data_IF_964319147907
#
_entry.id   IF_964319147907
#
_cell.length_a   1.000
_cell.length_b   1.000
_cell.length_c   1.000
_cell.angle_alpha   90.00
_cell.angle_beta   90.00
_cell.angle_gamma   90.00
#
_symmetry.space_group_name_H-M   'P 1'
#
loop_
_entity.id
_entity.type
_entity.pdbx_description
1 polymer ?
#
# COMPACT_ATOMS: atom_id res chain seq x y z
N UNK A 1 -2.82 40.85 10.23
CA UNK A 1 -1.94 40.38 9.80
C UNK A 1 -1.23 39.69 10.77
N UNK A 2 -1.79 38.49 11.38
CA UNK A 2 -0.59 37.72 12.10
C UNK A 2 0.44 37.11 10.94
N UNK A 3 1.77 37.05 11.51
CA UNK A 3 2.59 37.02 10.76
C UNK A 3 2.59 35.22 9.82
N UNK A 4 2.39 34.79 9.21
CA UNK A 4 2.75 33.27 8.77
C UNK A 4 4.02 32.96 8.74
N UNK A 5 4.29 31.60 10.14
CA UNK A 5 5.24 31.42 10.67
C UNK A 5 5.40 30.30 9.57
N UNK A 6 6.61 30.53 9.38
CA UNK A 6 6.39 28.99 8.43
C UNK A 6 6.51 27.53 8.89
N UNK A 7 5.42 26.90 8.50
CA UNK A 7 5.08 25.59 9.18
C UNK A 7 6.44 25.16 9.10
N UNK A 8 6.68 24.18 10.83
CA UNK A 8 7.73 23.21 10.60
C UNK A 8 7.48 22.37 9.73
N UNK A 9 8.97 22.31 9.31
CA UNK A 9 9.17 20.81 8.59
C UNK A 9 8.96 19.83 9.05
N UNK A 10 8.01 18.66 8.17
CA UNK A 10 7.20 17.79 8.98
C UNK A 10 7.89 16.95 9.19
N UNK A 11 7.32 15.84 10.65
CA UNK A 11 8.53 14.72 10.87
C UNK A 11 8.10 13.72 10.29
N UNK A 12 9.72 13.16 9.83
CA UNK A 12 9.53 11.62 9.49
C UNK A 12 9.15 10.51 10.40
N UNK A 13 8.27 9.43 10.85
CA UNK A 13 8.45 8.72 11.75
C UNK A 13 9.09 7.15 11.12
N UNK A 14 10.26 6.82 11.15
CA UNK A 14 10.42 5.93 10.73
C UNK A 14 10.62 4.47 11.60
N UNK A 15 10.65 3.36 11.28
CA UNK A 15 10.58 2.20 12.01
C UNK A 15 12.02 2.29 12.92
N UNK A 16 11.83 1.69 14.02
CA UNK A 16 13.34 1.95 15.03
C UNK A 16 14.00 0.28 14.84
N UNK A 17 15.25 0.71 15.12
CA UNK A 17 16.11 -0.86 14.85
C UNK A 17 16.13 -1.25 15.90
N UNK A 18 15.40 -2.87 16.30
CA UNK A 18 15.25 -3.75 17.09
C UNK A 18 16.70 -3.58 18.22
N UNK A 19 17.76 -3.32 18.05
CA UNK A 19 18.96 -3.62 18.31
C UNK A 19 19.72 -2.25 19.46
N UNK A 20 18.94 -1.63 18.36
CA UNK A 20 19.49 0.23 18.59
C UNK A 20 18.28 1.04 18.38
N UNK A 21 17.26 0.76 19.75
CA UNK A 21 16.02 1.21 19.64
C UNK A 21 15.77 2.77 19.38
N UNK A 22 17.46 3.79 19.24
CA UNK A 22 16.86 5.09 19.16
C UNK A 22 17.85 5.28 17.44
N UNK A 23 17.65 4.33 16.65
CA UNK A 23 17.93 5.00 15.41
C UNK A 23 17.12 3.75 15.09
N UNK A 24 17.22 4.67 13.37
CA UNK A 24 16.76 4.28 12.34
C UNK A 24 16.58 2.50 12.02
N UNK A 25 15.27 1.67 11.77
CA UNK A 25 15.85 0.42 11.00
C UNK A 25 16.69 0.49 9.69
N UNK A 26 18.00 -0.53 9.98
CA UNK A 26 18.89 -0.16 8.57
C UNK A 26 18.43 -0.42 6.85
N UNK A 27 17.17 -0.54 6.86
CA UNK A 27 16.29 -1.38 6.06
C UNK A 27 16.42 0.40 5.00
N UNK A 28 15.68 1.22 5.96
CA UNK A 28 15.23 2.23 6.09
C UNK A 28 16.38 3.54 6.16
N UNK A 29 17.59 3.29 6.67
CA UNK A 29 18.52 4.05 6.72
C UNK A 29 18.91 5.06 5.13
N UNK A 30 18.94 4.83 4.53
CA UNK A 30 19.10 5.80 2.92
C UNK A 30 18.05 6.55 3.50
N UNK A 31 16.59 6.26 3.80
CA UNK A 31 15.38 6.74 3.25
C UNK A 31 16.02 8.05 4.14
N UNK A 32 16.23 7.75 5.57
CA UNK A 32 16.29 8.21 6.62
C UNK A 32 17.64 9.85 6.49
N UNK A 33 18.16 9.49 5.46
CA UNK A 33 19.06 10.43 4.82
C UNK A 33 18.63 11.46 3.88
N UNK A 34 17.71 10.94 3.26
CA UNK A 34 17.15 11.28 1.78
C UNK A 34 16.10 13.06 2.81
N UNK A 35 15.36 11.92 3.59
CA UNK A 35 14.13 13.00 4.48
C UNK A 35 15.09 14.31 5.48
N UNK A 36 16.33 14.08 5.82
CA UNK A 36 17.53 15.05 6.15
C UNK A 36 17.62 15.68 5.54
N UNK A 37 18.77 15.77 4.29
CA UNK A 37 19.06 16.27 3.06
C UNK A 37 18.11 16.93 2.66
N UNK A 38 16.54 16.77 2.63
CA UNK A 38 15.35 17.10 2.23
C UNK A 38 15.06 18.25 3.19
N UNK A 39 15.74 18.78 4.64
CA UNK A 39 15.57 19.29 5.36
C UNK A 39 14.02 19.06 6.57
N UNK A 40 14.02 17.63 6.62
CA UNK A 40 13.12 17.71 7.37
C UNK A 40 13.88 16.57 8.70
N UNK A 41 12.93 16.61 9.78
CA UNK A 41 13.46 15.58 10.98
C UNK A 41 12.74 14.50 11.07
N UNK A 42 13.50 13.50 11.94
CA UNK A 42 13.34 12.25 11.83
C UNK A 42 12.71 11.46 13.06
N UNK A 43 11.69 11.01 13.61
CA UNK A 43 11.74 10.45 15.51
C UNK A 43 11.36 8.71 14.63
N UNK A 44 11.90 7.91 15.55
CA UNK A 44 11.67 6.73 15.29
C UNK A 44 10.66 5.80 16.07
N UNK A 45 9.55 4.64 15.47
CA UNK A 45 8.75 3.91 16.10
C UNK A 45 8.87 2.88 16.11
N UNK A 46 8.63 2.24 17.83
CA UNK A 46 9.29 1.05 18.47
C UNK A 46 7.62 0.35 17.95
N UNK A 47 8.05 -0.60 16.59
CA UNK A 47 7.52 -1.48 15.50
C UNK A 47 7.06 -2.78 16.84
N UNK A 48 8.16 -3.62 17.78
CA UNK A 48 7.37 -4.41 18.18
C UNK A 48 6.39 -3.64 19.02
N UNK A 49 6.47 -2.89 20.22
CA UNK A 49 5.81 -2.58 21.01
C UNK A 49 4.01 -2.36 20.30
N UNK A 50 4.44 -1.71 18.81
CA UNK A 50 3.20 -1.62 17.90
C UNK A 50 2.25 -2.81 17.62
N UNK A 51 3.06 -3.90 17.14
CA UNK A 51 2.45 -5.27 17.17
C UNK A 51 2.17 -5.74 18.31
N UNK A 52 2.50 -5.51 19.48
CA UNK A 52 1.61 -6.30 20.65
C UNK A 52 0.89 -5.64 20.99
N UNK A 53 0.34 -4.45 20.30
CA UNK A 53 -1.05 -3.38 20.86
C UNK A 53 -0.62 -2.61 21.38
N UNK A 54 0.31 -1.83 22.23
CA UNK A 54 0.98 -0.82 23.08
C UNK A 54 1.31 0.01 22.20
N UNK A 55 0.64 0.68 21.26
CA UNK A 55 0.67 2.07 20.80
C UNK A 55 1.04 3.25 21.37
N UNK A 56 1.06 3.45 22.75
CA UNK A 56 1.72 4.38 23.65
C UNK A 56 2.77 4.13 23.98
N UNK A 57 3.29 2.91 24.07
CA UNK A 57 5.15 2.60 24.39
C UNK A 57 5.80 2.78 23.08
N UNK A 58 5.10 2.39 21.80
CA UNK A 58 5.53 2.88 19.95
C UNK A 58 6.03 4.04 20.05
N UNK A 59 5.32 4.78 20.39
CA UNK A 59 5.66 6.66 20.37
C UNK A 59 5.91 6.98 21.25
N UNK A 60 6.27 6.66 22.19
CA UNK A 60 6.89 7.03 23.66
C UNK A 60 8.33 7.67 23.61
N UNK A 61 8.77 7.77 22.29
CA UNK A 61 10.26 8.57 21.99
C UNK A 61 9.65 9.57 20.82
N UNK A 62 8.33 10.02 20.13
CA UNK A 62 7.79 10.41 19.04
C UNK A 62 8.38 12.38 19.95
N UNK A 63 8.87 13.16 19.92
CA UNK A 63 8.09 14.29 20.51
C UNK A 63 6.98 14.74 20.31
N UNK A 64 6.48 15.56 21.65
CA UNK A 64 5.22 16.41 21.85
C UNK A 64 4.66 17.52 20.53
N UNK A 65 3.88 17.95 20.42
CA UNK A 65 3.46 18.86 19.58
C UNK A 65 4.61 18.83 18.28
N UNK A 66 4.88 17.84 17.70
CA UNK A 66 5.41 17.83 16.80
C UNK A 66 4.90 18.51 15.45
N UNK A 67 3.63 18.43 15.39
CA UNK A 67 2.01 19.23 14.05
C UNK A 67 2.38 17.62 13.35
N UNK A 68 2.48 17.93 12.31
CA UNK A 68 2.24 16.79 10.90
C UNK A 68 3.50 15.90 11.19
N UNK A 69 3.06 14.74 11.08
CA UNK A 69 3.93 13.23 10.55
C UNK A 69 3.60 12.72 9.54
N UNK A 70 4.71 12.51 8.80
CA UNK A 70 4.83 11.35 7.78
C UNK A 70 5.07 9.83 8.36
N UNK A 71 4.62 9.02 8.51
CA UNK A 71 4.80 7.25 8.61
C UNK A 71 5.70 6.83 6.95
N UNK A 72 6.87 6.23 7.46
CA UNK A 72 7.20 5.58 6.23
C UNK A 72 7.89 4.52 7.15
N UNK A 73 7.44 3.33 6.70
CA UNK A 73 7.22 2.34 7.24
C UNK A 73 7.00 0.70 6.61
N UNK A 74 7.34 -0.02 7.14
CA UNK A 74 6.93 -1.50 7.31
C UNK A 74 5.25 -1.47 7.07
N UNK A 75 4.55 -2.69 6.49
CA UNK A 75 2.95 -2.84 6.48
C UNK A 75 1.98 -2.93 7.30
N UNK A 76 1.22 -2.11 8.20
CA UNK A 76 0.75 -2.19 9.06
C UNK A 76 -0.66 -2.62 8.80
N UNK A 77 -1.12 -3.61 9.50
CA UNK A 77 -2.84 -3.87 9.47
C UNK A 77 -3.29 -2.87 9.91
N UNK A 78 -4.75 -2.11 9.41
CA UNK A 78 -5.38 -1.04 9.55
C UNK A 78 -5.85 -0.47 10.85
N UNK A 79 -6.25 -1.33 11.53
CA UNK A 79 -6.16 -1.66 13.06
C UNK A 79 -5.03 -0.96 13.60
N UNK A 80 -4.05 -1.82 13.75
CA UNK A 80 -2.83 -1.37 14.08
C UNK A 80 -2.49 0.13 13.38
N UNK A 81 -2.61 0.82 12.32
CA UNK A 81 -2.54 1.98 11.72
C UNK A 81 -3.56 2.83 12.69
N UNK A 82 -4.45 2.60 12.96
CA UNK A 82 -6.05 3.86 13.19
C UNK A 82 -5.21 3.59 14.64
N UNK A 83 -4.45 2.73 15.69
CA UNK A 83 -3.82 3.10 17.09
C UNK A 83 -2.64 3.58 17.05
N UNK A 84 -2.10 3.70 16.02
CA UNK A 84 -0.75 4.37 15.80
C UNK A 84 -1.35 6.14 15.45
N UNK A 85 -2.07 6.10 14.67
CA UNK A 85 -3.04 7.48 14.46
C UNK A 85 -2.96 8.15 15.90
N UNK A 86 -4.09 7.35 17.08
CA UNK A 86 -4.84 7.61 17.92
C UNK A 86 -3.49 8.09 19.08
N UNK A 87 -2.40 7.39 19.04
CA UNK A 87 -1.45 7.62 20.09
C UNK A 87 -0.75 8.79 19.42
N UNK A 88 -0.30 8.69 18.32
CA UNK A 88 0.06 10.09 18.10
C UNK A 88 -0.75 11.51 18.39
N UNK A 89 -2.17 11.58 17.99
CA UNK A 89 -2.96 12.18 18.75
C UNK A 89 -2.75 12.72 19.92
N UNK A 90 -2.81 11.82 20.53
CA UNK A 90 -2.42 12.05 22.29
C UNK A 90 -1.64 12.16 22.26
N UNK A 91 -0.43 12.80 21.74
CA UNK A 91 1.11 13.38 21.91
C UNK A 91 1.25 14.90 21.23
N UNK A 92 0.05 14.81 20.63
CA UNK A 92 0.14 16.84 20.10
C UNK A 92 0.44 16.13 18.32
N UNK A 93 0.45 15.23 17.89
CA UNK A 93 0.89 14.83 16.33
C UNK A 93 -0.66 14.83 15.21
N UNK A 94 -0.35 14.79 14.24
CA UNK A 94 -1.11 14.30 13.47
C UNK A 94 -0.59 13.60 12.19
N UNK A 95 -0.63 11.96 11.64
CA UNK A 95 -0.24 11.72 10.47
C UNK A 95 -1.28 12.58 9.32
N UNK A 96 -0.21 12.57 8.32
CA UNK A 96 -0.53 13.40 6.91
C UNK A 96 -1.33 12.32 6.17
N UNK A 97 -1.37 10.86 6.24
CA UNK A 97 -2.44 9.84 5.65
C UNK A 97 -3.21 9.35 7.10
N UNK A 98 -4.59 9.61 7.04
CA UNK A 98 -5.40 9.39 7.98
C UNK A 98 -5.77 7.85 8.00
N UNK A 99 -6.34 7.11 8.76
CA UNK A 99 -6.38 5.61 8.88
C UNK A 99 -7.35 5.23 7.53
N UNK A 100 -8.26 6.09 7.63
CA UNK A 100 -9.38 6.16 6.32
C UNK A 100 -8.19 5.82 5.18
N UNK A 101 -8.02 6.67 5.07
CA UNK A 101 -6.92 6.96 3.59
C UNK A 101 -5.54 6.03 3.56
N UNK A 102 -5.30 5.68 4.56
CA UNK A 102 -4.07 4.32 4.47
C UNK A 102 -5.06 3.24 4.30
N UNK A 103 -6.29 2.76 4.67
CA UNK A 103 -6.88 1.69 4.51
C UNK A 103 -7.69 1.83 3.46
N UNK A 104 -8.35 3.07 2.52
CA UNK A 104 -8.29 3.27 0.74
C UNK A 104 -7.66 2.87 0.29
N UNK A 105 -6.22 3.22 -0.01
CA UNK A 105 -5.11 2.96 -0.81
C UNK A 105 -4.45 1.83 -0.40
N UNK A 106 -4.22 1.23 0.85
CA UNK A 106 -3.65 0.05 1.11
C UNK A 106 -4.95 -1.48 1.31
N UNK A 107 -5.92 -1.59 1.12
CA UNK A 107 -6.79 -2.62 1.13
C UNK A 107 -7.27 -2.31 -0.73
N UNK A 108 -7.52 -4.09 -1.57
CA UNK A 108 -8.69 -3.87 -2.57
C UNK A 108 -9.77 -3.13 -2.30
N UNK A 109 -10.51 -3.60 -1.37
CA UNK A 109 -12.00 -2.75 -1.53
C UNK A 109 -12.13 -1.35 -1.35
N UNK A 110 -11.19 -0.43 -0.92
CA UNK A 110 -11.25 0.82 -0.55
C UNK A 110 -10.63 1.62 -1.87
N UNK A 111 -9.69 0.89 -3.19
CA UNK A 111 -9.28 1.26 -4.27
C UNK A 111 -9.65 0.53 -5.73
N UNK A 112 -10.74 -0.60 -5.60
CA UNK A 112 -10.94 -1.38 -6.64
C UNK A 112 -11.92 -0.55 -7.69
N UNK A 113 -12.92 0.36 -6.81
CA UNK A 113 -13.87 0.86 -7.86
C UNK A 113 -13.34 1.72 -8.79
N UNK A 114 -12.53 2.47 -8.49
CA UNK A 114 -12.07 3.78 -8.75
C UNK A 114 -11.08 3.43 -9.83
N UNK A 115 -10.49 2.09 -9.68
CA UNK A 115 -9.19 1.45 -10.57
C UNK A 115 -10.18 0.46 -11.81
N UNK A 116 -11.29 0.29 -11.75
CA UNK A 116 -12.26 -0.69 -12.24
C UNK A 116 -11.75 -0.99 -13.63
N UNK A 117 -11.98 -0.46 -14.55
CA UNK A 117 -11.38 -0.01 -15.59
C UNK A 117 -9.89 -0.49 -16.18
N UNK A 118 -8.84 -0.02 -16.01
CA UNK A 118 -7.42 -0.25 -15.89
C UNK A 118 -7.05 -1.48 -14.89
N UNK A 119 -7.85 -2.09 -14.01
CA UNK A 119 -7.26 -2.99 -12.94
C UNK A 119 -8.00 -4.32 -14.04
N UNK A 120 -7.22 -5.92 -13.38
CA UNK A 120 -8.11 -7.14 -13.84
C UNK A 120 -8.87 -7.40 -12.90
N UNK A 121 -9.98 -7.73 -13.34
CA UNK A 121 -11.49 -7.78 -12.79
C UNK A 121 -11.48 -8.64 -11.79
N UNK A 122 -11.85 -8.11 -10.78
CA UNK A 122 -11.81 -9.17 -8.90
C UNK A 122 -13.07 -9.10 -8.76
N UNK A 123 -13.51 -10.56 -7.62
CA UNK A 123 -14.15 -10.58 -7.14
C UNK A 123 -13.51 -10.41 -5.51
N UNK A 124 -14.65 -10.34 -4.57
CA UNK A 124 -14.06 -10.40 -3.26
C UNK A 124 -14.99 -11.24 -2.28
N UNK A 125 -14.68 -11.70 -1.39
CA UNK A 125 -15.46 -12.20 -0.18
C UNK A 125 -14.72 -12.07 1.29
N UNK A 126 -15.10 -11.07 2.43
CA UNK A 126 -14.70 -10.83 3.32
C UNK A 126 -14.67 -12.51 4.05
N UNK A 127 -13.54 -12.86 4.81
CA UNK A 127 -13.13 -14.17 5.54
C UNK A 127 -12.40 -13.55 6.52
N UNK A 128 -12.47 -14.51 7.74
CA UNK A 128 -11.61 -14.42 9.13
C UNK A 128 -10.50 -15.28 8.68
N UNK A 129 -9.50 -14.71 9.03
CA UNK A 129 -8.00 -15.86 9.23
C UNK A 129 -8.44 -17.04 9.82
N UNK A 130 -7.75 -18.05 9.46
CA UNK A 130 -7.79 -19.48 9.33
C UNK A 130 -9.67 -20.04 8.75
N UNK A 131 -10.03 -19.59 8.75
CA UNK A 131 -11.79 -19.97 8.55
C UNK A 131 -11.79 -19.52 6.66
N UNK A 132 -10.89 -20.45 5.94
CA UNK A 132 -11.49 -20.98 4.46
C UNK A 132 -12.90 -20.47 4.40
N UNK A 133 -13.25 -20.14 3.19
CA UNK A 133 -14.92 -19.77 2.65
C UNK A 133 -15.18 -21.31 2.54
N UNK A 134 -16.35 -21.20 2.22
CA UNK A 134 -17.30 -22.88 1.66
C UNK A 134 -17.30 -22.99 0.37
N UNK A 135 -17.36 -23.88 -0.02
CA UNK A 135 -16.69 -23.99 -2.01
C UNK A 135 -18.26 -23.95 -2.38
N UNK A 136 -19.63 -23.84 -1.98
CA UNK A 136 -20.68 -23.27 -2.72
C UNK A 136 -20.47 -21.33 -2.34
N UNK A 137 -19.66 -20.85 -1.57
CA UNK A 137 -19.49 -19.36 -1.35
C UNK A 137 -18.28 -19.22 -2.53
N UNK A 138 -17.12 -20.21 -2.54
CA UNK A 138 -16.31 -19.91 -3.78
C UNK A 138 -16.59 -20.02 -5.26
N UNK A 139 -17.33 -21.10 -5.73
CA UNK A 139 -18.80 -21.29 -6.66
C UNK A 139 -19.19 -19.98 -7.07
N UNK A 140 -20.09 -19.63 -6.08
CA UNK A 140 -20.89 -17.86 -6.34
C UNK A 140 -19.62 -16.89 -7.04
N UNK A 141 -18.70 -16.89 -5.73
CA UNK A 141 -17.64 -16.23 -6.26
C UNK A 141 -16.90 -15.96 -7.38
N UNK A 142 -16.46 -17.15 -8.19
CA UNK A 142 -15.97 -17.57 -9.33
C UNK A 142 -16.77 -17.36 -10.39
N UNK A 143 -18.10 -17.65 -10.16
CA UNK A 143 -19.54 -17.40 -10.90
C UNK A 143 -18.94 -16.52 -12.54
N UNK A 144 -18.43 -15.02 -12.34
CA UNK A 144 -18.78 -14.18 -13.20
C UNK A 144 -17.17 -14.00 -14.16
N UNK A 145 -16.52 -15.37 -13.62
CA UNK A 145 -15.23 -15.66 -14.77
C UNK A 145 -15.54 -16.67 -15.47
N UNK A 146 -15.96 -17.57 -15.29
CA UNK A 146 -16.72 -18.73 -16.18
C UNK A 146 -15.79 -19.74 -15.94
N UNK A 147 -14.99 -20.42 -16.66
CA UNK A 147 -13.74 -21.05 -17.12
C UNK A 147 -12.25 -20.51 -17.40
N UNK A 148 -12.11 -19.36 -17.13
CA UNK A 148 -11.15 -18.58 -17.01
C UNK A 148 -10.14 -18.80 -15.88
N UNK A 149 -9.04 -18.54 -16.15
CA UNK A 149 -7.87 -18.40 -15.20
C UNK A 149 -8.32 -17.22 -14.06
N UNK A 150 -8.01 -17.50 -12.93
CA UNK A 150 -8.26 -16.77 -11.83
C UNK A 150 -6.28 -16.81 -11.04
N UNK A 151 -5.90 -15.32 -10.37
CA UNK A 151 -5.66 -15.70 -8.98
C UNK A 151 -6.22 -15.09 -8.06
N UNK A 152 -5.53 -15.63 -6.62
CA UNK A 152 -6.02 -16.00 -5.31
C UNK A 152 -5.19 -14.73 -4.61
N UNK A 153 -5.78 -14.27 -4.37
CA UNK A 153 -4.41 -12.93 -3.67
C UNK A 153 -5.79 -12.64 -1.81
N UNK A 154 -5.58 -12.05 -0.93
CA UNK A 154 -6.37 -11.06 -0.11
C UNK A 154 -6.27 -9.74 -0.46
N UNK A 155 -6.06 -8.72 0.05
CA UNK A 155 -6.82 -7.51 0.06
C UNK A 155 -5.91 -6.94 -0.23
N UNK A 156 -4.36 -7.27 0.10
CA UNK A 156 -3.42 -6.86 0.01
C UNK A 156 -2.45 -7.79 -0.82
N UNK A 157 -2.18 -9.10 -0.09
CA UNK A 157 -0.67 -9.70 -0.89
C UNK A 157 -1.65 -11.21 -1.40
N UNK A 158 -0.55 -11.62 -2.16
CA UNK A 158 -0.80 -12.59 -3.04
C UNK A 158 0.31 -13.33 -2.51
N UNK A 159 0.15 -15.36 -2.55
CA UNK A 159 1.27 -16.13 -2.51
C UNK A 159 2.05 -16.79 -3.64
N UNK A 160 2.64 -15.44 -4.33
CA UNK A 160 3.29 -15.80 -5.22
C UNK A 160 4.57 -16.86 -5.29
N UNK A 161 4.80 -17.05 -4.37
CA UNK A 161 5.84 -18.11 -4.22
C UNK A 161 5.41 -19.78 -4.50
N UNK A 162 4.30 -19.58 -3.65
CA UNK A 162 3.42 -21.09 -4.00
C UNK A 162 2.56 -20.69 -5.35
N UNK A 163 2.84 -20.64 -6.63
CA UNK A 163 1.79 -20.03 -7.40
C UNK A 163 0.85 -21.34 -7.59
N UNK A 164 1.38 -22.59 -8.12
CA UNK A 164 0.35 -23.27 -8.58
C UNK A 164 -0.44 -24.07 -7.45
N UNK A 165 0.15 -23.92 -6.19
CA UNK A 165 -0.45 -24.52 -4.91
C UNK A 165 -1.57 -23.40 -3.81
N UNK A 166 -1.22 -21.81 -4.42
CA UNK A 166 -1.82 -21.14 -3.09
C UNK A 166 -2.23 -20.00 -3.98
N UNK A 167 -2.14 -19.48 -5.39
CA UNK A 167 -2.30 -18.29 -5.90
C UNK A 167 -2.81 -18.56 -7.43
N UNK A 168 -2.95 -19.71 -8.40
CA UNK A 168 -3.06 -19.80 -9.44
C UNK A 168 -4.49 -21.03 -9.82
N UNK A 169 -5.77 -20.44 -10.27
CA UNK A 169 -6.51 -21.50 -10.57
C UNK A 169 -6.61 -21.32 -12.40
N UNK A 170 -6.22 -22.42 -12.87
CA UNK A 170 -6.37 -21.93 -14.34
C UNK A 170 -7.65 -22.59 -15.04
N UNK A 171 -8.59 -22.73 -14.51
CA UNK A 171 -9.99 -23.05 -14.79
C UNK A 171 -10.95 -22.62 -13.44
N UNK A 172 -11.55 -21.28 -13.60
CA UNK A 172 -12.21 -20.93 -12.44
C UNK A 172 -13.88 -21.75 -11.88
N UNK A 173 -14.38 -22.76 -13.01
CA UNK A 173 -15.57 -23.38 -12.86
C UNK A 173 -14.94 -24.73 -12.64
N UNK A 174 -13.69 -25.51 -12.26
CA UNK A 174 -13.41 -26.21 -11.87
C UNK A 174 -13.22 -25.90 -9.85
N UNK A 175 -14.53 -25.64 -9.19
CA UNK A 175 -15.06 -25.34 -8.47
C UNK A 175 -14.12 -26.46 -7.09
N UNK A 176 -13.35 -27.91 -7.38
CA UNK A 176 -12.88 -28.48 -6.63
C UNK A 176 -11.40 -28.24 -6.65
N UNK A 177 -10.14 -27.74 -7.47
CA UNK A 177 -9.30 -27.05 -7.45
C UNK A 177 -9.63 -25.85 -7.07
N UNK A 178 -10.43 -24.78 -7.56
CA UNK A 178 -10.79 -23.44 -6.65
C UNK A 178 -10.74 -23.90 -5.54
N UNK A 179 -11.51 -24.57 -4.61
CA UNK A 179 -11.45 -24.63 -3.03
C UNK A 179 -9.84 -25.02 -2.54
N UNK A 180 -9.67 -25.84 -2.91
CA UNK A 180 -8.13 -26.39 -2.66
C UNK A 180 -7.11 -25.53 -2.92
N UNK A 181 -7.07 -24.61 -3.93
CA UNK A 181 -5.98 -23.26 -3.89
C UNK A 181 -6.14 -22.70 -2.90
N UNK A 182 -7.33 -21.91 -2.80
CA UNK A 182 -7.88 -20.80 -1.79
C UNK A 182 -7.84 -21.41 0.07
N UNK A 183 -8.24 -22.81 0.22
CA UNK A 183 -8.55 -23.30 1.37
C UNK A 183 -6.36 -22.85 1.52
N UNK A 184 -5.41 -23.58 0.91
CA UNK A 184 -4.45 -23.68 0.97
C UNK A 184 -3.59 -22.00 0.86
N UNK A 185 -4.27 -21.20 0.59
CA UNK A 185 -4.16 -19.58 0.13
C UNK A 185 -3.98 -19.40 1.92
N UNK A 186 -5.92 -19.86 2.44
CA UNK A 186 -6.17 -19.27 3.58
C UNK A 186 -5.16 -19.70 5.12
N UNK A 187 -4.75 -21.31 4.84
CA UNK A 187 -3.96 -21.88 5.82
C UNK A 187 -2.91 -21.20 5.69
N UNK A 188 -1.95 -20.98 4.09
CA UNK A 188 -0.57 -20.06 4.28
C UNK A 188 -0.57 -18.46 5.45
N UNK A 189 -1.65 -17.99 4.81
CA UNK A 189 -2.32 -16.67 5.22
C UNK A 189 -2.11 -16.33 7.13
N UNK A 190 -2.22 -17.88 7.93
CA UNK A 190 -2.82 -17.76 8.81
C UNK A 190 -3.30 -16.64 9.23
N UNK A 191 -2.65 -15.87 10.84
CA UNK A 191 -3.48 -14.84 11.76
C UNK A 191 -3.09 -13.28 10.34
N UNK A 192 -1.93 -13.35 9.52
CA UNK A 192 -1.82 -12.19 8.23
C UNK A 192 -2.89 -12.18 7.52
N UNK A 193 -3.50 -12.82 7.34
CA UNK A 193 -4.57 -12.85 6.43
C UNK A 193 -5.58 -11.34 6.33
N UNK A 194 -5.43 -10.53 5.24
CA UNK A 194 -6.21 -9.20 5.56
C UNK A 194 -7.66 -9.41 4.62
N UNK A 195 -8.81 -9.24 5.64
CA UNK A 195 -9.55 -8.93 4.86
C UNK A 195 -10.68 -10.08 4.31
N UNK A 196 -9.97 -10.63 3.76
CA UNK A 196 -10.83 -11.49 3.07
C UNK A 196 -10.14 -12.24 1.52
N UNK A 197 -10.81 -13.25 1.11
CA UNK A 197 -10.72 -13.56 -0.64
C UNK A 197 -10.62 -12.98 -1.61
N UNK A 198 -9.67 -12.70 -2.37
CA UNK A 198 -9.66 -12.11 -3.62
C UNK A 198 -9.49 -13.70 -4.71
N UNK A 199 -10.87 -13.41 -5.86
CA UNK A 199 -10.42 -13.40 -7.16
C UNK A 199 -10.08 -12.77 -8.14
N UNK A 200 -9.23 -12.92 -8.87
CA UNK A 200 -8.61 -11.82 -9.70
C UNK A 200 -8.75 -12.67 -11.11
N UNK A 201 -9.25 -12.20 -12.42
CA UNK A 201 -8.92 -12.47 -13.02
C UNK A 201 -7.50 -12.49 -13.86
N UNK A 202 -6.93 -13.64 -14.15
CA UNK A 202 -5.45 -13.45 -14.99
C UNK A 202 -5.34 -12.97 -15.85
N UNK A 203 -4.51 -11.77 -15.89
CA UNK A 203 -3.75 -11.72 -17.07
C UNK A 203 -2.69 -11.52 -17.48
N UNK A 204 -1.47 -12.18 -19.05
CA UNK A 204 -0.99 -12.08 -19.33
C UNK A 204 0.51 -10.52 -19.49
N UNK A 205 1.13 -10.46 -19.26
CA UNK A 205 2.04 -9.46 -19.18
C UNK A 205 3.04 -9.17 -19.49
N UNK A 206 3.70 -8.64 -20.07
CA UNK A 206 5.20 -8.57 -20.84
C UNK A 206 6.32 -8.83 -19.70
N UNK A 207 6.51 -9.99 -19.46
CA UNK A 207 7.76 -10.12 -18.59
C UNK A 207 8.66 -9.09 -18.90
N UNK A 208 9.26 -8.98 -20.36
CA UNK A 208 10.74 -8.88 -20.67
C UNK A 208 10.53 -6.97 -20.57
N UNK A 209 9.37 -6.63 -20.71
CA UNK A 209 9.50 -5.29 -20.56
C UNK A 209 9.05 -4.45 -18.80
N UNK A 210 8.77 -5.69 -18.31
CA UNK A 210 8.72 -5.19 -16.60
C UNK A 210 7.48 -4.95 -15.96
N UNK A 211 7.60 -4.09 -15.06
CA UNK A 211 6.26 -3.57 -13.86
C UNK A 211 7.22 -2.06 -13.39
N UNK A 212 6.10 -1.07 -14.39
CA UNK A 212 6.30 0.33 -13.27
C UNK A 212 6.03 0.62 -11.87
N UNK A 213 6.66 1.18 -10.50
CA UNK A 213 6.19 1.91 -9.66
C UNK A 213 5.84 3.47 -9.59
N UNK A 214 4.67 3.88 -9.75
CA UNK A 214 4.58 5.17 -10.04
C UNK A 214 4.41 5.95 -7.95
N UNK A 215 4.80 6.62 -7.88
CA UNK A 215 4.54 7.46 -6.49
C UNK A 215 3.58 8.34 -6.77
N UNK A 216 3.00 8.77 -6.03
CA UNK A 216 2.04 9.98 -6.56
C UNK A 216 1.99 10.90 -4.91
N UNK A 217 1.71 11.86 -4.96
CA UNK A 217 1.34 12.69 -4.21
C UNK A 217 0.49 13.54 -4.30
N UNK A 218 -0.65 14.00 -3.91
CA UNK A 218 -1.87 14.85 -4.20
C UNK A 218 -2.23 14.62 -5.67
N UNK A 219 -2.00 13.13 -5.77
CA UNK A 219 -2.85 13.19 -7.21
C UNK A 219 -1.90 13.89 -8.45
N UNK A 220 -0.72 14.29 -8.01
CA UNK A 220 0.57 14.42 -9.02
C UNK A 220 1.57 12.94 -8.90
N UNK A 221 2.24 12.36 -10.18
CA UNK A 221 3.35 11.69 -9.86
C UNK A 221 4.52 12.31 -9.34
N UNK A 222 5.19 11.77 -8.85
CA UNK A 222 6.51 12.28 -8.23
C UNK A 222 7.57 11.58 -8.41
N UNK A 223 7.47 10.45 -8.84
CA UNK A 223 8.51 9.42 -8.99
C UNK A 223 8.41 8.30 -9.73
N UNK A 224 8.85 7.64 -10.32
CA UNK A 224 8.24 6.55 -11.66
C UNK A 224 9.81 5.83 -11.21
N UNK A 225 9.96 4.60 -11.39
CA UNK A 225 10.41 3.75 -11.07
C UNK A 225 10.26 1.98 -11.27
N UNK A 226 11.32 1.19 -11.45
CA UNK A 226 11.06 -0.40 -11.62
C UNK A 226 10.65 -0.71 -10.40
N UNK A 227 9.73 -1.65 -10.55
CA UNK A 227 9.32 -2.35 -9.16
C UNK A 227 10.13 -3.23 -9.01
N UNK A 228 10.24 -3.17 -7.24
CA UNK A 228 11.25 -4.22 -6.51
C UNK A 228 11.47 -5.79 -6.70
N UNK A 229 10.47 -5.79 -7.88
CA UNK A 229 10.68 -7.48 -7.84
C UNK A 229 11.86 -7.77 -9.39
N UNK A 230 11.56 -6.41 -9.91
CA UNK A 230 12.32 -6.21 -11.57
C UNK A 230 13.36 -4.99 -11.30
N UNK A 231 13.88 -5.14 -10.48
CA UNK A 231 14.78 -3.59 -10.08
C UNK A 231 15.48 -3.27 -11.71
N UNK A 232 16.09 -3.98 -12.29
CA UNK A 232 16.70 -4.02 -13.69
C UNK A 232 16.00 -3.81 -14.99
N UNK A 233 14.45 -3.09 -14.41
CA UNK A 233 13.62 -3.06 -16.00
C UNK A 233 12.71 -1.56 -15.67
N UNK A 234 13.57 -0.75 -16.16
CA UNK A 234 12.59 0.62 -16.10
C UNK A 234 11.59 1.08 -17.25
N UNK A 235 10.62 0.26 -16.96
CA UNK A 235 9.44 1.15 -18.50
C UNK A 235 8.72 2.33 -17.87
N UNK A 236 8.48 2.78 -18.98
CA UNK A 236 8.12 4.44 -18.52
C UNK A 236 6.34 4.08 -19.06
N UNK A 237 5.39 3.89 -18.57
CA UNK A 237 4.46 3.83 -18.73
C UNK A 237 3.31 4.73 -18.92
N UNK A 238 2.34 5.08 -19.71
CA UNK A 238 2.03 6.32 -20.11
C UNK A 238 0.65 6.66 -19.00
N UNK A 239 0.73 7.43 -18.59
CA UNK A 239 -0.16 7.63 -17.20
C UNK A 239 -1.46 8.47 -17.20
N UNK A 240 -1.82 8.68 -18.38
CA UNK A 240 -2.60 9.90 -18.97
C UNK A 240 -4.03 8.85 -19.15
N UNK A 241 -4.43 7.93 -18.66
CA UNK A 241 -5.57 7.28 -18.06
C UNK A 241 -5.30 6.85 -16.79
N UNK A 242 -4.11 6.96 -15.78
CA UNK A 242 -4.16 6.47 -14.42
C UNK A 242 -4.25 7.82 -13.56
N UNK A 243 -3.44 8.86 -13.92
CA UNK A 243 -3.76 10.38 -13.20
C UNK A 243 -5.14 10.49 -12.78
N UNK A 244 -6.24 10.71 -13.61
CA UNK A 244 -7.52 11.11 -12.97
C UNK A 244 -7.83 9.84 -12.33
N UNK A 245 -7.63 8.61 -12.24
CA UNK A 245 -7.86 7.60 -11.14
C UNK A 245 -7.41 8.22 -9.80
N UNK A 246 -6.01 8.46 -9.90
CA UNK A 246 -5.51 8.37 -8.79
C UNK A 246 -6.23 9.74 -8.12
N UNK A 247 -6.15 10.77 -8.72
CA UNK A 247 -6.91 11.82 -7.92
C UNK A 247 -8.75 11.51 -7.83
N UNK A 248 -9.01 10.92 -8.43
CA UNK A 248 -10.03 10.31 -7.97
C UNK A 248 -10.11 9.67 -6.78
N UNK A 249 -9.47 9.02 -6.13
CA UNK A 249 -9.27 7.86 -5.24
C UNK A 249 -8.99 9.40 -3.48
N UNK A 250 -8.68 10.25 -3.20
CA UNK A 250 -8.52 11.17 -2.60
C UNK A 250 -7.55 11.40 -1.73
N UNK A 251 -6.58 9.86 -1.90
CA UNK A 251 -5.61 9.63 -0.97
C UNK A 251 -4.11 10.22 -1.28
N UNK A 252 -3.47 10.80 -0.13
CA UNK A 252 -2.41 11.81 -0.57
C UNK A 252 -1.30 11.41 -0.94
N UNK A 253 -1.36 10.41 -0.17
CA UNK A 253 0.74 9.49 -0.69
C UNK A 253 0.39 8.08 -1.11
N UNK A 254 0.17 7.78 -2.53
CA UNK A 254 -0.15 6.42 -3.15
C UNK A 254 0.69 5.98 -3.73
N UNK A 255 1.24 4.43 -4.22
CA UNK A 255 1.61 4.29 -5.37
C UNK A 255 0.62 3.37 -6.63
N UNK A 256 1.38 3.37 -7.42
CA UNK A 256 0.60 2.25 -8.24
C UNK A 256 1.45 1.18 -9.27
N UNK A 257 1.45 0.23 -9.03
CA UNK A 257 2.40 -0.92 -10.15
C UNK A 257 1.46 -0.93 -11.31
N UNK A 258 1.87 -0.86 -12.59
CA UNK A 258 1.50 -0.75 -13.90
C UNK A 258 2.74 -1.97 -14.62
N UNK A 259 1.70 -2.89 -14.95
CA UNK A 259 2.29 -3.77 -16.11
C UNK A 259 1.82 -3.53 -17.86
N UNK A 260 2.35 -4.16 -18.69
CA UNK A 260 1.78 -3.55 -19.88
C UNK A 260 1.10 -5.27 -20.19
N UNK A 261 0.41 -5.21 -20.49
CA UNK A 261 -0.57 -6.45 -20.84
C UNK A 261 0.16 -7.01 -22.28
N UNK A 262 0.01 -7.88 -23.05
CA UNK A 262 1.18 -9.04 -24.18
C UNK A 262 0.26 -7.78 -25.50
N UNK A 263 -0.93 -7.17 -24.93
CA UNK A 263 -1.85 -6.28 -26.47
C UNK A 263 -1.53 -4.84 -25.89
N UNK A 264 -0.60 -4.77 -25.37
CA UNK A 264 0.13 -3.24 -25.01
C UNK A 264 -0.69 -2.18 -24.33
N UNK A 265 -1.66 -2.97 -23.76
CA UNK A 265 -2.17 -2.47 -23.12
C UNK A 265 -1.90 -2.15 -21.52
N UNK A 266 -1.44 -0.50 -20.73
CA UNK A 266 -0.66 -0.84 -19.60
C UNK A 266 -2.27 -1.19 -18.00
N UNK A 267 -1.82 -1.97 -17.14
CA UNK A 267 -3.09 -2.24 -16.18
C UNK A 267 -2.53 -2.15 -15.20
N UNK A 268 -3.13 -1.43 -13.85
CA UNK A 268 -2.86 -1.39 -12.74
C UNK A 268 -3.02 -2.42 -12.14
N UNK A 269 -2.02 -2.84 -11.39
CA UNK A 269 -2.16 -4.38 -11.13
C UNK A 269 -2.13 -4.21 -9.60
N UNK A 270 -1.89 -2.85 -8.74
CA UNK A 270 -1.49 -2.54 -7.21
C UNK A 270 -1.91 -1.38 -7.04
N UNK A 271 -2.63 -1.00 -5.91
CA UNK A 271 -2.55 0.55 -5.74
C UNK A 271 -1.72 0.43 -3.95
N UNK A 272 -0.73 0.65 -3.48
CA UNK A 272 -0.87 0.61 -2.54
C UNK A 272 -0.49 2.01 -2.04
N UNK A 273 -0.55 2.48 -0.28
CA UNK A 273 -0.21 3.33 0.95
C UNK A 273 1.22 3.78 0.15
N UNK A 274 1.68 5.15 -0.24
CA UNK A 274 3.00 5.58 -0.28
C UNK A 274 3.86 5.22 0.74
N UNK A 275 3.32 5.20 2.29
CA UNK A 275 3.81 5.14 3.42
C UNK A 275 4.29 3.68 3.84
N UNK A 276 4.09 2.84 3.16
CA UNK A 276 4.49 1.26 3.17
C UNK A 276 5.10 0.73 1.97
N UNK A 277 4.87 1.35 0.54
CA UNK A 277 5.83 0.25 -0.38
C UNK A 277 7.19 0.96 -0.19
N UNK A 278 7.66 -0.44 -0.70
CA UNK A 278 8.82 -0.27 -1.34
C UNK A 278 10.03 0.62 -2.43
N UNK A 279 11.07 0.95 -1.97
CA UNK A 279 11.94 1.91 -3.04
C UNK A 279 12.70 0.49 -3.45
N UNK A 280 13.07 0.47 -4.77
CA UNK A 280 14.43 -0.72 -5.27
C UNK A 280 15.01 -0.42 -4.67
N UNK A 281 16.31 -1.26 -4.32
CA UNK A 281 17.49 -1.30 -3.51
C UNK A 281 18.79 -0.19 -4.62
N UNK A 282 19.15 1.14 -4.07
CA UNK A 282 19.87 1.13 -4.71
C UNK A 282 19.05 2.92 -5.54
N UNK A 283 18.19 2.51 -5.65
CA UNK A 283 17.07 3.64 -5.90
C UNK A 283 17.16 5.62 -4.95
N UNK A 284 17.14 6.32 -6.15
CA UNK A 284 17.42 7.38 -6.05
C UNK A 284 16.11 8.33 -5.07
N UNK A 285 16.01 8.31 -3.85
CA UNK A 285 14.83 8.37 -2.74
C UNK A 285 14.67 10.23 -2.90
N UNK A 286 15.64 10.84 -3.20
CA UNK A 286 15.65 12.26 -3.19
C UNK A 286 14.53 12.73 -3.42
N UNK A 287 14.24 12.97 -5.11
CA UNK A 287 13.14 13.39 -5.10
C UNK A 287 11.55 13.20 -4.51
N UNK A 288 11.75 11.83 -4.33
CA UNK A 288 10.23 11.56 -3.59
C UNK A 288 10.44 12.69 -2.34
N UNK A 289 11.52 12.22 -1.28
CA UNK A 289 11.48 13.15 0.02
C UNK A 289 11.72 14.59 0.26
N UNK A 290 12.04 15.31 -1.23
CA UNK A 290 11.80 16.56 -1.59
C UNK A 290 10.50 16.86 -2.00
N UNK A 291 9.66 16.18 -2.54
CA UNK A 291 8.19 16.41 -2.25
C UNK A 291 7.39 15.92 -1.44
N UNK A 292 7.89 15.25 -0.38
CA UNK A 292 7.05 15.03 0.51
C UNK A 292 7.40 15.79 1.74
N UNK A 293 8.68 16.36 1.66
CA UNK A 293 8.89 17.65 2.62
C UNK A 293 7.88 19.14 2.41
N UNK A 294 8.30 19.18 0.97
CA UNK A 294 7.80 20.50 0.61
C UNK A 294 5.87 20.40 0.45
N UNK A 295 5.38 18.98 0.27
CA UNK A 295 4.08 18.74 0.49
C UNK A 295 3.36 19.53 1.82
N UNK A 296 2.23 20.72 1.49
CA UNK A 296 1.68 21.42 2.54
C UNK A 296 1.25 20.11 3.32
N UNK A 297 1.56 20.44 4.80
CA UNK A 297 0.88 19.75 6.34
C UNK A 297 -0.97 19.74 5.65
N UNK A 298 -1.47 20.83 5.47
CA UNK A 298 -2.52 21.06 6.05
C UNK A 298 -3.27 19.51 5.53
N UNK A 299 -4.76 19.24 5.76
CA UNK A 299 -5.56 18.55 5.24
C UNK A 299 -6.07 18.49 3.83
N UNK A 300 -5.77 17.31 2.75
CA UNK A 300 -6.52 16.97 1.73
C UNK A 300 -8.19 17.57 1.77
N UNK A 301 -8.19 19.23 1.15
CA UNK A 301 -9.48 19.58 1.20
C UNK A 301 -10.53 19.02 -0.02
N UNK A 302 -10.70 17.40 0.61
CA UNK A 302 -11.83 16.59 -0.11
C UNK A 302 -13.00 17.40 -0.92
N UNK A 303 -12.98 17.68 -2.22
CA UNK A 303 -13.97 18.70 -1.90
C UNK A 303 -15.47 17.87 -1.74
N UNK A 304 -15.90 18.79 -1.03
CA UNK A 304 -17.39 18.81 -0.14
C UNK A 304 -18.36 19.11 -1.60
N UNK A 305 -18.64 18.12 -1.87
CA UNK A 305 -19.87 18.18 -3.06
C UNK A 305 -21.04 18.38 -2.02
N UNK A 306 -21.40 19.47 -1.60
CA UNK A 306 -22.60 20.09 -1.12
C UNK A 306 -23.26 19.71 -1.45
N UNK A 307 -24.73 19.80 -1.38
CA UNK A 307 -26.17 19.44 -1.77
C UNK A 307 -26.86 19.01 -3.09
#
# INVERSE_FOLDING_TARGET
>A
MTPDHPAAPPLFLLPGDPLRPRRPDPHFAAEAAAARSAGASAAVLDHEALSAGDAGAAVSRVPRGAGAVWYRGWMLPAGRYAELAAALAARGCRLLSSPAAYRTAHELPGWYDTFRSLTPRSTLLPCAPGRAPERAALARLAGPFGDRPVVVKDWVKSRKHEWEEAAYVPDAADTGRLASVVHRFVALQEEFLTGGVVLRAFEDFDRAVGEARVWWLDGEPVLTGPHPDTPGLCPAPDLTHVAPRVRELDARFVTTDLALRMDGVWRVVEVGDGQVSGLPAGADAGPLFEALVSAPAGAHAGSSTGS
#
